data_IF_573864731895
#
_entry.id   IF_573864731895
#
_cell.length_a   1.000
_cell.length_b   1.000
_cell.length_c   1.000
_cell.angle_alpha   90.00
_cell.angle_beta   90.00
_cell.angle_gamma   90.00
#
_symmetry.space_group_name_H-M   'P 1'
#
loop_
_entity.id
_entity.type
_entity.pdbx_description
1 polymer ?
#
# COMPACT_ATOMS: atom_id res chain seq x y z
N UNK A 1 -53.13 -6.26 -73.50
CA UNK A 1 -52.64 -5.75 -71.95
C UNK A 1 -52.53 -7.05 -71.77
N UNK A 2 -50.61 -7.70 -71.42
CA UNK A 2 -50.54 -8.76 -69.85
C UNK A 2 -51.11 -9.16 -69.28
N UNK A 3 -52.39 -10.04 -69.03
CA UNK A 3 -52.78 -10.59 -68.15
C UNK A 3 -51.45 -10.91 -67.49
N UNK A 4 -50.99 -10.51 -66.18
CA UNK A 4 -49.57 -11.41 -65.76
C UNK A 4 -50.31 -11.97 -64.63
N UNK A 5 -49.47 -12.96 -64.28
CA UNK A 5 -50.04 -14.44 -63.65
C UNK A 5 -50.07 -14.40 -61.89
N UNK A 6 -50.96 -14.65 -61.81
CA UNK A 6 -50.87 -14.40 -60.01
C UNK A 6 -49.89 -15.38 -59.51
N UNK A 7 -48.96 -16.27 -60.16
CA UNK A 7 -47.88 -16.74 -59.34
C UNK A 7 -46.84 -15.74 -59.22
N UNK A 8 -46.84 -15.17 -60.60
CA UNK A 8 -45.42 -14.11 -60.46
C UNK A 8 -45.65 -13.04 -59.54
N UNK A 9 -46.83 -12.78 -58.97
CA UNK A 9 -47.24 -11.59 -58.25
C UNK A 9 -46.85 -12.32 -56.81
N UNK A 10 -47.35 -14.02 -56.58
CA UNK A 10 -46.87 -14.15 -55.16
C UNK A 10 -45.90 -14.42 -55.35
N UNK A 11 -44.78 -14.68 -55.93
CA UNK A 11 -43.61 -14.57 -55.81
C UNK A 11 -43.01 -13.31 -55.39
N UNK A 12 -42.75 -12.32 -56.12
CA UNK A 12 -42.71 -10.89 -55.90
C UNK A 12 -43.04 -9.94 -54.76
N UNK A 13 -43.93 -11.02 -54.19
CA UNK A 13 -44.93 -9.97 -52.94
C UNK A 13 -44.06 -9.52 -51.71
N UNK A 14 -43.04 -10.75 -51.31
CA UNK A 14 -42.49 -10.95 -49.98
C UNK A 14 -41.66 -9.26 -50.44
N UNK A 15 -40.52 -9.31 -51.59
CA UNK A 15 -39.81 -8.70 -52.02
C UNK A 15 -40.67 -7.01 -52.37
N UNK A 16 -41.53 -6.98 -52.46
CA UNK A 16 -42.46 -5.33 -52.73
C UNK A 16 -42.94 -5.08 -50.91
N UNK A 17 -43.15 -5.95 -50.33
CA UNK A 17 -43.35 -5.32 -48.77
C UNK A 17 -41.91 -5.15 -48.09
N UNK A 18 -41.20 -5.75 -48.37
CA UNK A 18 -39.93 -5.02 -47.84
C UNK A 18 -39.37 -3.89 -48.40
N UNK A 19 -40.27 -3.40 -49.67
CA UNK A 19 -39.92 -2.26 -50.24
C UNK A 19 -38.12 -1.99 -51.21
N UNK A 20 -37.78 -3.61 -51.16
CA UNK A 20 -36.45 -3.58 -52.29
C UNK A 20 -36.53 -3.55 -53.98
N UNK A 21 -38.22 -3.72 -54.34
CA UNK A 21 -38.37 -3.80 -55.61
C UNK A 21 -38.05 -2.55 -56.26
N UNK A 22 -37.78 -2.51 -58.18
CA UNK A 22 -37.42 -1.65 -58.61
C UNK A 22 -39.10 -0.47 -58.57
N UNK A 23 -39.00 0.44 -58.99
CA UNK A 23 -40.42 1.56 -59.20
C UNK A 23 -41.54 0.44 -61.04
N UNK A 24 -40.91 0.07 -61.41
CA UNK A 24 -41.30 -0.53 -62.73
C UNK A 24 -42.08 -1.52 -62.28
N UNK A 25 -41.33 -2.81 -60.87
CA UNK A 25 -41.79 -3.38 -60.25
C UNK A 25 -42.87 -3.52 -59.51
N UNK A 26 -42.97 -2.08 -59.28
CA UNK A 26 -44.02 -1.35 -58.23
C UNK A 26 -45.23 -1.62 -58.58
N UNK A 27 -45.19 -0.62 -59.58
CA UNK A 27 -46.45 -0.29 -60.26
C UNK A 27 -47.35 -1.27 -60.71
N UNK A 28 -46.37 -2.26 -61.25
CA UNK A 28 -47.31 -3.55 -61.91
C UNK A 28 -47.67 -4.30 -60.89
N UNK A 29 -46.56 -4.49 -59.56
CA UNK A 29 -48.00 -5.34 -58.50
C UNK A 29 -48.94 -4.61 -58.07
N UNK A 30 -48.89 -3.30 -57.90
CA UNK A 30 -50.19 -1.95 -57.54
C UNK A 30 -51.06 -2.77 -58.63
N UNK A 31 -51.22 -2.33 -59.64
CA UNK A 31 -52.09 -2.57 -60.77
C UNK A 31 -52.68 -3.59 -60.81
N UNK A 32 -51.98 -5.12 -60.56
CA UNK A 32 -52.70 -6.26 -60.13
C UNK A 32 -53.56 -6.36 -58.86
N UNK A 33 -52.57 -6.02 -57.82
CA UNK A 33 -53.39 -5.52 -56.12
C UNK A 33 -55.05 -5.16 -56.54
N UNK A 34 -54.77 -3.96 -57.16
CA UNK A 34 -56.04 -3.33 -57.83
C UNK A 34 -57.22 -4.12 -58.61
N UNK A 35 -57.08 -5.63 -59.57
CA UNK A 35 -57.87 -5.77 -59.85
C UNK A 35 -58.10 -7.31 -59.11
N UNK A 36 -56.99 -7.53 -58.19
CA UNK A 36 -56.98 -9.30 -57.93
C UNK A 36 -57.49 -9.37 -56.19
N UNK A 37 -58.60 -9.47 -56.32
CA UNK A 37 -58.82 -9.96 -54.85
C UNK A 37 -58.30 -10.88 -53.94
N UNK A 38 -57.61 -12.16 -54.77
CA UNK A 38 -57.14 -13.02 -54.33
C UNK A 38 -55.37 -12.76 -53.45
N UNK A 39 -55.07 -12.10 -54.58
CA UNK A 39 -53.40 -11.60 -54.46
C UNK A 39 -53.13 -10.49 -53.15
N UNK A 40 -54.34 -9.75 -52.83
CA UNK A 40 -54.80 -8.61 -51.70
C UNK A 40 -54.63 -9.26 -50.91
N UNK A 41 -55.85 -10.50 -50.59
CA UNK A 41 -55.53 -11.38 -49.08
C UNK A 41 -54.36 -11.70 -48.63
N UNK A 42 -53.50 -12.34 -49.83
CA UNK A 42 -52.27 -12.91 -49.38
C UNK A 42 -51.07 -12.09 -49.08
N UNK A 43 -51.08 -10.97 -50.13
CA UNK A 43 -50.07 -9.73 -49.34
C UNK A 43 -50.68 -9.05 -47.64
N UNK A 44 -51.88 -9.12 -47.40
CA UNK A 44 -52.39 -8.34 -46.09
C UNK A 44 -51.42 -9.84 -44.93
N UNK A 45 -51.79 -11.33 -45.57
CA UNK A 45 -51.33 -12.31 -45.18
C UNK A 45 -49.86 -12.35 -44.02
N UNK A 46 -49.01 -11.75 -45.58
CA UNK A 46 -48.02 -11.77 -44.91
C UNK A 46 -47.47 -10.37 -44.90
N UNK A 47 -48.15 -9.61 -44.26
CA UNK A 47 -48.00 -8.49 -43.45
C UNK A 47 -48.27 -8.34 -42.27
N UNK A 48 -49.16 -9.13 -41.97
CA UNK A 48 -49.65 -9.61 -40.41
C UNK A 48 -48.76 -10.72 -39.87
N UNK A 49 -48.06 -11.33 -40.92
CA UNK A 49 -47.11 -12.94 -40.76
C UNK A 49 -45.01 -11.59 -40.13
N UNK A 50 -45.46 -10.50 -41.03
CA UNK A 50 -44.13 -9.87 -40.81
C UNK A 50 -43.85 -8.75 -39.49
N UNK A 51 -45.56 -8.48 -38.76
CA UNK A 51 -45.20 -8.04 -37.34
C UNK A 51 -43.70 -9.01 -36.32
N UNK A 52 -42.79 -9.48 -36.87
CA UNK A 52 -41.35 -9.75 -36.48
C UNK A 52 -41.46 -8.57 -34.96
N UNK A 53 -41.24 -8.67 -34.12
CA UNK A 53 -41.18 -7.33 -32.87
C UNK A 53 -39.59 -6.52 -33.20
N UNK A 54 -39.84 -5.55 -33.87
CA UNK A 54 -38.52 -4.82 -34.42
C UNK A 54 -37.39 -4.84 -34.06
N UNK A 55 -36.58 -5.48 -34.98
CA UNK A 55 -35.35 -5.68 -34.53
C UNK A 55 -34.41 -4.96 -33.73
N UNK A 56 -35.08 -3.55 -34.23
CA UNK A 56 -34.33 -2.22 -33.06
C UNK A 56 -34.78 -2.54 -31.51
N UNK A 57 -35.57 -2.87 -30.89
CA UNK A 57 -35.88 -3.69 -29.47
C UNK A 57 -34.87 -4.52 -29.02
N UNK A 58 -34.49 -5.48 -29.70
CA UNK A 58 -34.19 -6.60 -29.45
C UNK A 58 -32.52 -5.92 -29.56
N UNK A 59 -32.15 -5.27 -30.50
CA UNK A 59 -30.89 -4.72 -30.20
C UNK A 59 -30.83 -3.92 -29.10
N UNK A 60 -31.68 -3.05 -28.88
CA UNK A 60 -31.47 -2.34 -27.95
C UNK A 60 -31.09 -2.97 -26.64
N UNK A 61 -32.21 -3.71 -26.32
CA UNK A 61 -32.31 -4.19 -25.22
C UNK A 61 -30.68 -5.26 -24.99
N UNK A 62 -30.33 -5.77 -26.02
CA UNK A 62 -29.21 -6.81 -25.81
C UNK A 62 -28.03 -5.68 -25.79
N UNK A 63 -28.10 -4.22 -26.31
CA UNK A 63 -26.60 -2.90 -25.96
C UNK A 63 -26.97 -2.66 -24.54
N UNK A 64 -28.25 -2.80 -24.04
CA UNK A 64 -28.50 -2.23 -22.40
C UNK A 64 -27.97 -3.06 -21.67
N UNK A 65 -28.26 -4.69 -21.71
CA UNK A 65 -27.84 -5.69 -21.13
C UNK A 65 -26.22 -5.82 -21.07
N UNK A 66 -25.47 -5.61 -22.49
CA UNK A 66 -24.19 -5.83 -22.13
C UNK A 66 -23.34 -4.55 -21.65
N UNK A 67 -24.07 -3.29 -21.80
CA UNK A 67 -23.60 -1.87 -20.80
C UNK A 67 -23.45 -2.24 -19.47
N UNK A 68 -25.11 -2.89 -19.04
CA UNK A 68 -25.08 -3.18 -17.44
C UNK A 68 -24.49 -4.13 -16.71
N UNK A 69 -23.53 -5.18 -17.72
CA UNK A 69 -23.02 -6.01 -17.65
C UNK A 69 -21.44 -5.80 -17.29
N UNK A 70 -21.30 -4.81 -18.12
CA UNK A 70 -19.78 -4.54 -18.76
C UNK A 70 -19.68 -3.40 -17.66
N UNK A 71 -20.62 -2.43 -16.93
CA UNK A 71 -20.48 -1.43 -16.16
C UNK A 71 -20.04 -1.86 -14.35
N UNK A 72 -20.75 -3.45 -14.46
CA UNK A 72 -20.84 -4.03 -12.99
C UNK A 72 -20.14 -4.73 -13.16
N UNK A 73 -19.20 -5.35 -14.06
CA UNK A 73 -17.62 -5.78 -14.53
C UNK A 73 -16.76 -5.30 -14.16
N UNK A 74 -16.63 -3.34 -14.43
CA UNK A 74 -15.89 -2.97 -14.69
C UNK A 74 -16.07 -2.03 -13.33
N UNK A 75 -16.79 -2.05 -12.23
CA UNK A 75 -17.12 -1.59 -10.89
C UNK A 75 -16.15 -2.15 -10.13
N UNK A 76 -16.40 -3.90 -10.41
CA UNK A 76 -16.05 -5.21 -9.38
C UNK A 76 -14.85 -4.81 -9.69
N UNK A 77 -13.69 -5.03 -10.98
CA UNK A 77 -12.66 -5.57 -11.17
C UNK A 77 -12.21 -3.72 -10.76
N UNK A 78 -12.50 -2.53 -10.76
CA UNK A 78 -11.75 -1.38 -10.16
C UNK A 78 -11.71 -1.71 -8.78
N UNK A 79 -12.78 -1.97 -8.03
CA UNK A 79 -13.13 -1.93 -6.23
C UNK A 79 -11.57 -3.32 -5.89
N UNK A 80 -11.69 -4.18 -6.61
CA UNK A 80 -10.82 -5.02 -6.63
C UNK A 80 -9.56 -4.86 -6.85
N UNK A 81 -8.94 -3.85 -8.21
CA UNK A 81 -7.48 -3.31 -8.06
C UNK A 81 -7.43 -1.70 -6.97
N UNK A 82 -8.86 -1.15 -6.93
CA UNK A 82 -8.13 -0.32 -5.32
C UNK A 82 -7.79 -1.30 -4.08
N UNK A 83 -8.62 -2.61 -4.12
CA UNK A 83 -8.47 -2.71 -3.09
C UNK A 83 -6.91 -3.41 -2.88
N UNK A 84 -6.21 -4.32 -3.41
CA UNK A 84 -5.04 -4.37 -4.02
C UNK A 84 -4.31 -3.65 -3.65
N UNK A 85 -4.02 -2.16 -4.20
CA UNK A 85 -3.27 -1.51 -4.25
C UNK A 85 -3.35 -0.30 -2.18
N UNK A 86 -4.35 -0.87 -1.96
CA UNK A 86 -4.35 -0.50 -0.43
C UNK A 86 -3.94 -1.44 0.34
N UNK A 87 -4.35 -2.34 0.21
CA UNK A 87 -3.43 -3.90 0.93
C UNK A 87 -1.90 -3.87 0.74
N UNK A 88 -1.64 -3.62 -0.28
CA UNK A 88 0.09 -2.96 -0.50
C UNK A 88 0.07 -2.28 -0.14
N UNK A 89 -0.07 -1.09 -0.18
CA UNK A 89 0.36 0.41 0.71
C UNK A 89 0.38 -0.06 2.43
N UNK A 90 -0.75 -0.80 2.79
CA UNK A 90 -0.58 -1.56 4.49
C UNK A 90 0.54 -2.03 4.40
N UNK A 91 0.87 -2.91 3.69
CA UNK A 91 1.98 -3.96 4.07
C UNK A 91 3.22 -3.34 4.00
N UNK A 92 3.52 -2.24 3.15
CA UNK A 92 4.71 -2.10 3.05
C UNK A 92 4.81 -0.52 4.19
N UNK A 93 3.62 0.14 4.95
CA UNK A 93 3.25 0.75 6.03
C UNK A 93 4.03 -0.04 7.28
N UNK A 94 3.55 -1.68 6.86
CA UNK A 94 3.53 -2.33 7.91
C UNK A 94 5.11 -2.86 8.21
N UNK A 95 5.69 -3.32 7.47
CA UNK A 95 7.21 -3.24 6.98
C UNK A 95 8.14 -2.77 7.61
N UNK A 96 7.37 -1.04 6.83
CA UNK A 96 8.27 0.62 7.51
C UNK A 96 8.07 0.29 9.14
N UNK A 97 7.39 0.73 9.15
CA UNK A 97 6.53 0.67 10.93
C UNK A 97 7.22 -0.82 11.69
N UNK A 98 7.49 -1.97 11.20
CA UNK A 98 8.51 -3.26 11.89
C UNK A 98 9.88 -2.53 12.17
N UNK A 99 10.29 -2.06 10.84
CA UNK A 99 11.50 -1.73 10.36
C UNK A 99 12.04 -0.76 11.53
N UNK A 100 11.54 0.57 12.21
CA UNK A 100 12.10 1.35 12.78
C UNK A 100 11.35 1.47 13.79
N UNK A 101 10.12 0.75 14.37
CA UNK A 101 10.13 0.59 15.83
C UNK A 101 10.86 -0.43 16.91
N UNK A 102 11.00 -1.48 15.65
CA UNK A 102 11.41 -2.67 16.86
C UNK A 102 12.88 -2.16 17.13
N UNK A 103 12.81 -1.62 18.09
CA UNK A 103 14.43 -1.23 18.83
C UNK A 103 15.08 -2.59 19.49
N UNK A 104 16.67 -2.77 18.96
CA UNK A 104 17.38 -4.19 19.81
C UNK A 104 18.32 -3.33 20.58
N UNK A 105 19.08 -3.95 21.87
CA UNK A 105 19.97 -3.21 22.53
C UNK A 105 20.92 -3.63 21.73
N UNK A 106 22.14 -2.85 21.00
CA UNK A 106 23.48 -3.41 20.90
C UNK A 106 24.35 -3.63 21.85
N UNK A 107 24.98 -4.78 22.45
CA UNK A 107 25.47 -5.19 22.80
C UNK A 107 27.03 -4.60 23.44
N UNK A 108 27.60 -4.05 24.32
CA UNK A 108 28.83 -3.54 24.45
C UNK A 108 29.96 -4.29 23.70
N UNK A 109 30.82 -3.20 23.39
CA UNK A 109 32.04 -3.94 23.32
C UNK A 109 33.46 -2.10 23.02
N UNK A 110 33.92 -2.67 24.10
CA UNK A 110 34.89 -1.71 23.87
C UNK A 110 35.64 -1.08 22.35
N UNK A 111 35.34 -2.08 21.26
CA UNK A 111 36.17 -1.32 20.66
C UNK A 111 35.33 -0.17 19.80
N UNK A 112 33.98 -0.32 19.63
CA UNK A 112 33.56 0.32 19.12
C UNK A 112 32.49 1.47 19.63
N UNK A 113 32.37 0.85 21.66
CA UNK A 113 31.66 1.83 22.71
C UNK A 113 33.18 2.11 23.61
N UNK A 114 33.13 3.78 23.67
CA UNK A 114 33.78 4.49 24.88
C UNK A 114 33.30 5.71 25.36
N UNK A 115 33.57 6.33 26.41
CA UNK A 115 33.39 7.55 26.91
C UNK A 115 34.44 8.44 26.34
N UNK A 116 34.61 9.47 25.85
CA UNK A 116 35.61 10.52 25.65
C UNK A 116 35.62 11.84 26.70
N UNK A 117 36.38 12.46 27.21
CA UNK A 117 36.12 13.57 27.61
C UNK A 117 37.00 14.96 26.59
N UNK A 118 36.27 15.55 26.93
CA UNK A 118 36.79 17.29 26.19
C UNK A 118 35.74 18.14 26.77
N UNK A 119 37.10 19.41 27.02
CA UNK A 119 36.43 20.70 28.14
C UNK A 119 35.79 19.66 29.07
N UNK A 120 36.29 19.28 30.11
CA UNK A 120 35.47 18.83 31.02
C UNK A 120 33.97 18.27 31.22
N UNK A 121 33.57 17.92 30.54
CA UNK A 121 32.37 17.46 29.70
C UNK A 121 32.83 16.22 28.88
N UNK A 122 31.77 14.64 29.27
CA UNK A 122 31.97 13.44 28.90
C UNK A 122 30.80 12.92 27.69
N UNK A 123 31.80 12.34 26.60
CA UNK A 123 30.72 12.36 25.87
C UNK A 123 30.35 10.57 25.46
N UNK A 124 29.74 10.32 25.20
CA UNK A 124 29.22 8.66 24.76
C UNK A 124 29.80 8.71 22.92
N UNK A 125 30.95 7.75 22.87
CA UNK A 125 31.48 7.51 21.81
C UNK A 125 31.03 6.22 20.79
N UNK A 126 30.14 6.26 19.87
CA UNK A 126 29.84 5.10 19.03
C UNK A 126 30.58 5.02 17.52
N UNK A 127 31.19 4.06 17.19
CA UNK A 127 32.10 3.68 15.90
C UNK A 127 31.38 2.36 15.72
N UNK A 128 30.32 2.59 14.55
CA UNK A 128 29.59 1.45 14.05
C UNK A 128 28.41 2.39 13.23
N UNK A 129 27.81 1.48 11.99
CA UNK A 129 27.15 1.73 11.07
C UNK A 129 25.60 1.41 11.56
N UNK A 130 25.44 1.20 12.40
CA UNK A 130 24.24 0.38 12.49
C UNK A 130 22.94 1.22 13.65
N UNK A 131 23.74 2.52 14.24
CA UNK A 131 23.02 2.83 15.34
C UNK A 131 21.80 3.55 15.02
N UNK A 132 20.85 2.91 15.27
CA UNK A 132 19.48 3.54 15.53
C UNK A 132 18.77 4.74 16.43
N UNK A 133 19.63 4.85 17.41
CA UNK A 133 19.58 5.71 18.71
C UNK A 133 20.18 5.17 19.93
N UNK A 134 20.37 6.06 21.13
CA UNK A 134 20.63 6.10 22.19
C UNK A 134 19.35 6.51 23.35
N UNK A 135 19.51 5.59 24.27
CA UNK A 135 18.62 5.81 25.55
C UNK A 135 19.81 6.06 26.90
N UNK A 136 19.04 7.47 27.55
CA UNK A 136 20.29 7.57 28.21
C UNK A 136 18.96 8.11 30.00
N UNK A 137 19.94 7.77 30.72
CA UNK A 137 19.11 7.78 32.06
C UNK A 137 20.28 8.80 33.33
N UNK A 138 20.17 9.72 33.84
CA UNK A 138 20.97 10.87 34.81
C UNK A 138 21.33 11.90 33.94
N UNK A 139 21.84 12.64 34.68
CA UNK A 139 22.73 11.88 36.34
C UNK A 139 22.36 12.13 37.57
N UNK A 140 21.67 10.62 37.87
CA UNK A 140 21.14 10.60 39.22
C UNK A 140 21.99 9.93 40.61
N UNK A 141 21.51 10.41 41.74
CA UNK A 141 22.40 10.39 43.40
C UNK A 141 21.45 8.67 43.02
N UNK A 142 22.27 8.05 42.90
CA UNK A 142 22.45 6.47 43.89
C UNK A 142 22.89 5.83 45.01
N UNK A 143 22.79 5.15 45.78
CA UNK A 143 23.07 4.47 46.74
C UNK A 143 24.15 3.08 46.45
N UNK A 144 25.41 3.11 46.00
CA UNK A 144 25.79 2.38 45.15
C UNK A 144 27.11 1.88 46.49
N UNK A 145 27.43 0.18 46.39
CA UNK A 145 28.08 0.07 48.07
C UNK A 145 27.93 1.02 48.75
N UNK A 146 26.63 1.83 49.23
CA UNK A 146 26.52 2.22 50.53
C UNK A 146 26.91 3.38 50.55
N UNK A 147 27.45 4.10 49.41
CA UNK A 147 27.98 5.43 49.13
C UNK A 147 27.23 6.52 48.31
N UNK A 148 26.69 7.45 48.03
CA UNK A 148 26.27 8.30 47.61
C UNK A 148 26.86 8.50 46.32
N UNK A 149 26.68 8.29 45.05
CA UNK A 149 27.48 8.50 43.64
C UNK A 149 26.21 8.81 42.90
N UNK A 150 26.45 10.14 41.99
CA UNK A 150 25.99 10.44 40.76
C UNK A 150 26.44 9.77 39.29
N UNK A 151 25.22 8.86 39.31
CA UNK A 151 25.57 7.72 38.30
C UNK A 151 24.89 8.15 36.74
N UNK A 152 25.16 7.87 35.87
CA UNK A 152 24.50 8.01 34.57
C UNK A 152 24.81 6.88 33.78
N UNK A 153 23.63 6.43 33.43
CA UNK A 153 23.30 4.98 32.57
C UNK A 153 22.90 5.07 31.24
N UNK A 154 23.57 4.40 30.04
CA UNK A 154 22.94 4.55 28.74
C UNK A 154 23.39 3.53 28.18
N UNK A 155 22.30 3.48 26.55
CA UNK A 155 22.71 2.18 25.94
C UNK A 155 22.25 3.01 24.35
N UNK A 156 22.96 2.01 23.33
CA UNK A 156 22.66 2.45 21.79
C UNK A 156 21.53 0.90 21.40
N UNK A 157 20.58 1.61 20.51
CA UNK A 157 20.18 0.31 20.04
C UNK A 157 20.18 0.56 18.65
N UNK A 158 20.15 -0.53 17.44
CA UNK A 158 19.75 -0.86 16.46
C UNK A 158 18.24 -1.56 16.32
N UNK A 159 17.87 -0.75 14.78
CA UNK A 159 16.44 -1.04 14.52
C UNK A 159 16.91 -2.03 13.05
N UNK A 160 16.21 -3.17 12.74
CA UNK A 160 15.87 -3.29 11.33
C UNK A 160 16.46 -2.46 10.18
N UNK A 161 15.57 -1.14 9.92
CA UNK A 161 16.43 -0.17 9.00
C UNK A 161 17.68 0.18 9.32
N UNK A 162 18.11 0.92 10.25
CA UNK A 162 19.54 1.73 10.68
C UNK A 162 20.47 -0.03 10.31
N UNK A 163 20.14 -1.16 10.69
CA UNK A 163 20.83 -2.21 10.50
C UNK A 163 21.68 -2.59 9.00
N UNK A 164 20.06 -2.69 7.95
CA UNK A 164 19.97 -2.97 6.79
C UNK A 164 19.70 -1.94 5.47
N UNK A 165 19.43 -0.69 6.21
CA UNK A 165 18.53 0.12 4.94
C UNK A 165 19.47 1.43 4.83
N UNK A 166 20.03 2.02 6.39
CA UNK A 166 20.60 2.84 6.20
C UNK A 166 22.23 3.23 5.87
N UNK A 167 22.53 2.34 5.73
CA UNK A 167 24.08 1.88 5.61
C UNK A 167 23.96 1.72 3.88
N UNK A 168 23.02 1.89 2.79
CA UNK A 168 23.13 1.74 2.00
C UNK A 168 23.10 3.14 1.56
N UNK A 169 22.49 4.33 2.24
CA UNK A 169 22.61 5.74 1.57
C UNK A 169 23.96 6.54 2.40
N UNK A 170 23.97 6.59 3.54
CA UNK A 170 24.78 7.21 4.33
C UNK A 170 25.97 6.20 4.25
N UNK A 171 27.57 7.21 4.58
CA UNK A 171 28.88 6.45 4.90
C UNK A 171 29.01 6.97 6.03
N UNK A 172 29.70 6.17 6.69
CA UNK A 172 29.71 5.48 7.93
C UNK A 172 30.36 6.70 8.84
N UNK A 173 29.46 7.24 10.38
CA UNK A 173 29.70 8.05 10.83
C UNK A 173 29.96 7.85 12.31
N UNK A 174 31.03 8.48 13.32
CA UNK A 174 31.42 8.68 14.63
C UNK A 174 29.92 9.20 14.88
N UNK A 175 29.31 8.67 16.27
CA UNK A 175 28.02 9.40 16.97
C UNK A 175 28.66 9.73 18.60
N UNK A 176 28.56 11.04 18.39
CA UNK A 176 28.83 11.20 19.83
C UNK A 176 27.77 12.08 20.65
N UNK A 177 27.66 11.38 21.45
CA UNK A 177 26.09 11.64 22.82
C UNK A 177 26.62 12.64 24.00
N UNK A 178 26.14 13.89 24.37
CA UNK A 178 26.61 14.35 25.53
C UNK A 178 26.50 13.66 26.80
N UNK A 179 27.04 13.43 27.48
CA UNK A 179 26.64 12.62 28.55
C UNK A 179 26.38 13.23 30.40
N UNK A 180 26.96 14.44 30.44
CA UNK A 180 26.86 15.45 31.43
C UNK A 180 27.96 15.95 31.85
N UNK A 181 28.49 16.76 32.54
CA UNK A 181 29.94 17.07 33.05
C UNK A 181 30.77 16.29 33.91
N UNK A 182 31.72 16.09 33.54
CA UNK A 182 32.60 15.77 34.11
C UNK A 182 32.47 15.56 36.37
N UNK A 183 32.78 17.02 36.56
CA UNK A 183 32.63 17.23 38.10
C UNK A 183 31.10 16.51 38.78
N UNK A 184 29.92 16.05 37.89
CA UNK A 184 28.87 15.74 38.51
C UNK A 184 28.83 14.41 38.47
N UNK A 185 29.18 13.92 37.44
CA UNK A 185 29.38 12.61 37.07
C UNK A 185 30.19 11.23 37.71
N UNK A 186 30.07 10.22 39.10
CA UNK A 186 30.76 9.77 39.73
C UNK A 186 30.71 8.32 38.37
N UNK A 187 30.15 8.06 38.00
CA UNK A 187 30.16 6.66 37.33
C UNK A 187 29.59 6.52 35.98
N UNK A 188 29.84 5.52 35.26
CA UNK A 188 29.02 5.78 33.60
C UNK A 188 28.98 4.26 33.85
N UNK A 189 27.47 3.73 33.42
CA UNK A 189 27.64 2.49 32.94
C UNK A 189 26.50 2.23 31.77
N UNK A 190 26.64 1.23 31.24
CA UNK A 190 26.54 0.48 30.05
C UNK A 190 25.21 -0.23 30.11
N UNK A 191 24.04 -0.40 29.35
CA UNK A 191 23.26 -1.56 29.47
C UNK A 191 21.76 -1.16 29.08
N UNK A 192 20.79 -2.27 29.27
CA UNK A 192 19.36 -2.02 28.94
C UNK A 192 19.02 -1.18 29.71
N UNK A 193 18.34 -0.64 29.74
CA UNK A 193 16.87 -0.71 30.79
C UNK A 193 15.61 0.21 30.28
N UNK A 194 14.69 -0.08 30.37
CA UNK A 194 13.33 0.25 30.32
C UNK A 194 12.39 1.89 31.53
N UNK A 195 12.74 2.65 30.39
CA UNK A 195 12.51 4.06 30.83
C UNK A 195 10.78 4.20 30.89
N UNK A 196 9.94 3.42 31.67
CA UNK A 196 8.69 3.83 31.73
C UNK A 196 8.01 4.24 32.98
N UNK A 197 8.00 5.40 32.71
CA UNK A 197 7.40 6.23 33.48
C UNK A 197 7.19 6.54 35.09
N UNK A 198 7.73 4.95 35.83
CA UNK A 198 8.23 4.78 36.94
C UNK A 198 9.46 5.50 37.45
N UNK A 199 9.90 5.58 38.97
CA UNK A 199 11.04 5.76 39.36
C UNK A 199 12.17 4.96 39.12
N UNK A 200 12.83 4.86 38.32
CA UNK A 200 14.09 3.97 37.44
C UNK A 200 14.88 3.67 38.71
N UNK A 201 14.73 3.13 39.22
CA UNK A 201 15.84 2.43 40.18
C UNK A 201 17.05 2.48 39.84
N UNK A 202 18.16 3.37 39.60
CA UNK A 202 19.57 3.57 39.20
C UNK A 202 20.21 2.20 39.66
N UNK A 203 19.84 2.01 40.69
CA UNK A 203 21.23 0.99 41.69
C UNK A 203 20.88 -0.42 41.25
N UNK A 204 19.66 -0.53 40.74
CA UNK A 204 19.54 -2.20 39.81
C UNK A 204 19.82 -1.85 38.35
N UNK A 205 19.59 -1.17 37.71
CA UNK A 205 20.23 -0.60 36.38
C UNK A 205 21.09 -1.13 36.50
N UNK A 206 22.18 -0.90 37.70
CA UNK A 206 23.81 -0.51 37.56
C UNK A 206 23.72 -2.03 37.37
N UNK A 207 23.67 -2.80 39.12
CA UNK A 207 24.10 -3.83 38.92
C UNK A 207 24.07 -4.97 37.77
N UNK A 208 23.21 -4.43 36.92
CA UNK A 208 22.83 -5.21 35.52
C UNK A 208 23.88 -4.71 34.28
N UNK A 209 24.19 -3.68 34.88
CA UNK A 209 24.69 -2.76 33.29
C UNK A 209 26.36 -2.84 33.25
N UNK A 210 27.40 -2.94 32.58
CA UNK A 210 28.66 -2.47 32.77
C UNK A 210 29.06 -1.72 33.15
N UNK A 211 30.14 -1.52 33.81
CA UNK A 211 30.67 0.04 34.38
C UNK A 211 31.81 0.31 33.24
N UNK A 212 31.59 1.15 32.46
CA UNK A 212 32.68 1.64 31.19
C UNK A 212 33.34 2.93 32.05
N UNK A 213 32.96 3.53 32.90
CA UNK A 213 33.51 4.73 33.40
C UNK A 213 33.70 5.31 34.87
N UNK A 214 34.58 5.81 35.49
CA UNK A 214 34.72 5.60 36.73
C UNK A 214 34.97 7.10 37.34
N UNK A 215 35.21 8.19 38.09
CA UNK A 215 35.79 8.98 38.62
C UNK A 215 36.99 8.46 39.16
N UNK A 216 38.48 8.10 39.56
CA UNK A 216 39.09 7.66 39.91
C UNK A 216 39.33 6.29 39.73
N UNK A 217 38.94 6.06 38.54
CA UNK A 217 39.35 4.27 38.29
C UNK A 217 40.88 4.40 37.70
N UNK A 218 41.62 4.21 38.77
CA UNK A 218 42.97 4.02 38.25
C UNK A 218 43.27 2.99 37.09
N UNK A 219 43.37 3.53 35.70
CA UNK A 219 43.80 2.46 34.99
C UNK A 219 43.73 1.25 35.06
N UNK A 220 43.12 0.22 33.97
CA UNK A 220 44.22 -0.56 33.37
C UNK A 220 43.21 -0.66 31.77
N UNK A 221 44.02 -1.55 30.90
CA UNK A 221 45.29 -0.67 30.26
C UNK A 221 44.54 -1.04 28.57
N UNK A 222 45.44 -0.25 27.74
CA UNK A 222 45.73 -0.12 26.28
C UNK A 222 44.66 -1.36 25.65
#
# INVERSE_FOLDING_TARGET
MKKISCDIIKDVLPLYLDGIVSEDTKKMVEEHLSSCASCKKEAEILKQKLILPSTKKIQLDEVKVFKELKDKFRKKNTIIAFLSVITAILLVIGIHSYAVLSKTCISYDGAKICVEEADGKLYAVYRGENLGGTVASGPSVEVIDGKKQNIVVFYYYETPWSKYIQPIFEEDNQYTFYLGDKEEIDQIYYGEFESEGLMTDGAAIAENAEQIWGKGAFGLPQ
#
